data_IF_436651445547
#
_entry.id   IF_436651445547
#
_cell.length_a   1.000
_cell.length_b   1.000
_cell.length_c   1.000
_cell.angle_alpha   90.00
_cell.angle_beta   90.00
_cell.angle_gamma   90.00
#
_symmetry.space_group_name_H-M   'P 1'
#
loop_
_entity.id
_entity.type
_entity.pdbx_description
1 polymer ?
#
# COMPACT_ATOMS: atom_id res chain seq x y z
N UNK A 1 -84.97 -69.96 -7.21
CA UNK A 1 -85.83 -71.38 -7.97
C UNK A 1 -84.48 -72.26 -6.81
N UNK A 2 -84.91 -72.67 -6.23
CA UNK A 2 -85.20 -74.41 -5.19
C UNK A 2 -83.79 -74.44 -4.88
N UNK A 3 -83.84 -74.02 -3.09
CA UNK A 3 -84.11 -75.21 -2.16
C UNK A 3 -83.40 -75.98 -1.78
N UNK A 4 -83.20 -76.57 -0.67
CA UNK A 4 -82.30 -77.77 0.27
C UNK A 4 -80.87 -77.55 0.41
N UNK A 5 -80.62 -77.97 1.37
CA UNK A 5 -80.51 -78.21 3.17
C UNK A 5 -79.72 -79.13 3.86
N UNK A 6 -80.19 -79.88 4.84
CA UNK A 6 -79.25 -80.56 5.30
C UNK A 6 -78.30 -80.37 6.48
N UNK A 7 -78.41 -79.55 8.19
CA UNK A 7 -78.80 -80.63 9.12
C UNK A 7 -77.46 -81.65 9.33
N UNK A 8 -76.68 -81.31 11.20
CA UNK A 8 -76.07 -82.28 11.51
C UNK A 8 -75.05 -81.41 12.11
N UNK A 9 -75.30 -81.60 14.13
CA UNK A 9 -75.58 -81.93 14.37
C UNK A 9 -74.01 -82.72 15.49
N UNK A 10 -73.72 -82.23 17.16
CA UNK A 10 -73.05 -82.67 17.66
C UNK A 10 -71.85 -81.74 18.57
N UNK A 11 -72.20 -80.78 19.51
CA UNK A 11 -72.17 -80.98 20.94
C UNK A 11 -70.79 -81.00 21.15
N UNK A 12 -70.24 -79.79 22.42
CA UNK A 12 -69.27 -80.35 22.66
C UNK A 12 -68.75 -78.91 23.60
N UNK A 13 -69.02 -78.21 24.58
CA UNK A 13 -69.13 -77.30 25.38
C UNK A 13 -67.53 -77.51 26.48
N UNK A 14 -66.77 -76.15 25.94
CA UNK A 14 -65.92 -76.38 26.86
C UNK A 14 -65.38 -74.61 26.83
N UNK A 15 -65.72 -73.80 27.97
CA UNK A 15 -64.75 -72.98 28.63
C UNK A 15 -64.32 -71.57 27.67
N UNK A 16 -65.28 -70.37 28.00
CA UNK A 16 -64.79 -68.70 27.29
C UNK A 16 -63.61 -68.59 28.74
N UNK A 17 -62.35 -68.66 28.35
CA UNK A 17 -61.16 -67.65 28.84
C UNK A 17 -61.26 -66.28 27.86
N UNK A 18 -61.35 -65.36 28.13
CA UNK A 18 -61.18 -64.29 27.49
C UNK A 18 -60.00 -63.78 27.11
N UNK A 19 -59.13 -62.46 26.54
CA UNK A 19 -58.06 -61.89 26.36
C UNK A 19 -56.90 -62.34 25.89
N UNK A 20 -56.04 -61.60 24.99
CA UNK A 20 -55.65 -60.55 24.87
C UNK A 20 -55.27 -60.46 23.29
N UNK A 21 -55.59 -59.55 22.38
CA UNK A 21 -54.72 -59.73 21.17
C UNK A 21 -53.69 -58.47 21.12
N UNK A 22 -52.35 -59.17 21.73
CA UNK A 22 -51.12 -58.10 21.74
C UNK A 22 -51.03 -57.64 20.27
N UNK A 23 -51.46 -56.61 19.82
CA UNK A 23 -51.13 -55.84 18.99
C UNK A 23 -49.44 -55.65 18.92
N UNK A 24 -49.12 -56.47 17.87
CA UNK A 24 -47.08 -56.19 18.03
C UNK A 24 -46.94 -55.20 17.20
N UNK A 25 -47.19 -53.89 17.79
CA UNK A 25 -46.32 -52.29 17.56
C UNK A 25 -45.11 -52.60 17.20
N UNK A 26 -44.44 -53.13 16.55
CA UNK A 26 -43.20 -52.54 15.52
C UNK A 26 -43.06 -51.60 15.47
N UNK A 27 -42.43 -50.88 16.56
CA UNK A 27 -42.23 -49.32 16.46
C UNK A 27 -40.52 -49.65 15.75
N UNK A 28 -40.82 -49.53 14.40
CA UNK A 28 -39.95 -49.67 13.51
C UNK A 28 -38.64 -48.34 13.40
N UNK A 29 -37.58 -48.59 13.61
CA UNK A 29 -36.34 -48.31 14.24
C UNK A 29 -36.13 -46.90 12.72
N UNK A 30 -37.36 -47.25 11.96
CA UNK A 30 -36.66 -46.36 10.68
C UNK A 30 -37.03 -44.65 10.81
N UNK A 31 -37.49 -43.99 11.40
CA UNK A 31 -37.78 -42.92 12.23
C UNK A 31 -36.91 -41.91 12.39
N UNK A 32 -35.50 -42.44 13.11
CA UNK A 32 -34.52 -42.11 13.87
C UNK A 32 -33.46 -41.53 12.88
N UNK A 33 -32.78 -42.62 11.60
CA UNK A 33 -32.07 -42.02 10.87
C UNK A 33 -32.08 -40.54 10.35
N UNK A 34 -33.13 -40.32 9.89
CA UNK A 34 -33.47 -38.39 9.21
C UNK A 34 -33.02 -38.27 10.49
N UNK A 35 -33.51 -37.71 11.80
CA UNK A 35 -33.58 -37.03 12.32
C UNK A 35 -31.61 -36.62 13.30
N UNK A 36 -31.19 -38.28 13.03
CA UNK A 36 -29.59 -38.35 13.49
C UNK A 36 -28.76 -37.62 12.59
N UNK A 37 -29.05 -38.17 11.10
CA UNK A 37 -28.60 -37.13 10.17
C UNK A 37 -28.63 -35.56 10.11
N UNK A 38 -29.69 -35.23 10.49
CA UNK A 38 -29.94 -34.08 10.52
C UNK A 38 -29.44 -33.48 11.81
N UNK A 39 -29.14 -33.47 12.80
CA UNK A 39 -28.43 -33.60 13.56
C UNK A 39 -27.07 -33.80 13.63
N UNK A 40 -26.09 -34.59 12.90
CA UNK A 40 -24.71 -34.42 12.43
C UNK A 40 -24.32 -33.61 11.60
N UNK A 41 -25.32 -32.94 10.25
CA UNK A 41 -25.29 -32.12 9.76
C UNK A 41 -24.89 -31.10 10.59
N UNK A 42 -26.40 -30.54 11.04
CA UNK A 42 -26.06 -29.51 12.32
C UNK A 42 -24.66 -28.90 13.04
N UNK A 43 -24.19 -29.95 13.67
CA UNK A 43 -23.16 -30.15 14.16
C UNK A 43 -21.81 -29.94 13.43
N UNK A 44 -21.77 -30.63 12.31
CA UNK A 44 -21.11 -30.36 11.49
C UNK A 44 -20.62 -28.55 11.25
N UNK A 45 -21.98 -28.74 11.05
CA UNK A 45 -22.07 -26.64 10.50
C UNK A 45 -22.64 -26.00 11.48
N UNK A 46 -22.01 -26.88 13.09
CA UNK A 46 -22.67 -25.63 14.22
C UNK A 46 -21.58 -24.09 14.30
N UNK A 47 -21.59 -23.30 14.08
CA UNK A 47 -20.86 -22.27 14.18
C UNK A 47 -20.11 -21.52 15.38
N UNK A 48 -19.66 -22.82 16.17
CA UNK A 48 -19.16 -22.52 17.77
C UNK A 48 -17.96 -21.36 17.04
N UNK A 49 -17.89 -20.09 17.54
CA UNK A 49 -16.98 -19.05 17.32
C UNK A 49 -15.62 -19.88 18.10
N UNK A 50 -14.89 -20.51 17.54
CA UNK A 50 -13.63 -20.70 17.83
C UNK A 50 -12.88 -19.05 18.55
N UNK A 51 -12.22 -19.97 19.84
CA UNK A 51 -11.77 -19.08 20.98
C UNK A 51 -10.68 -18.05 19.55
N UNK A 52 -11.13 -16.86 19.25
CA UNK A 52 -10.15 -15.81 18.03
C UNK A 52 -9.22 -15.03 19.30
N UNK A 53 -8.11 -15.49 19.14
CA UNK A 53 -6.54 -14.23 20.03
C UNK A 53 -7.09 -12.78 20.01
N UNK A 54 -7.23 -12.03 20.86
CA UNK A 54 -7.46 -10.61 20.66
C UNK A 54 -6.69 -10.21 20.02
N UNK A 55 -7.07 -9.28 18.64
CA UNK A 55 -6.01 -8.30 17.64
C UNK A 55 -5.67 -7.71 18.78
N UNK A 56 -4.64 -7.51 18.97
CA UNK A 56 -3.50 -6.59 19.50
C UNK A 56 -3.30 -5.39 18.91
N UNK A 57 -3.93 -4.35 19.03
CA UNK A 57 -4.58 -2.79 18.66
C UNK A 57 -3.76 -1.91 19.92
N UNK A 58 -2.08 -1.04 19.37
CA UNK A 58 -1.97 0.07 20.44
C UNK A 58 -3.37 1.12 20.71
N UNK A 59 -3.22 1.54 22.09
CA UNK A 59 -4.22 2.47 22.25
C UNK A 59 -4.11 3.41 21.46
N UNK A 60 -3.09 3.82 20.90
CA UNK A 60 -2.84 5.27 20.15
C UNK A 60 -4.11 5.16 19.06
N UNK A 61 -4.48 3.74 18.54
CA UNK A 61 -5.29 3.77 17.25
C UNK A 61 -6.25 4.10 17.39
N UNK A 62 -6.88 3.84 18.93
CA UNK A 62 -8.17 3.77 19.34
C UNK A 62 -8.44 5.49 19.62
N UNK A 63 -7.28 6.15 19.95
CA UNK A 63 -7.51 7.79 20.18
C UNK A 63 -7.81 8.32 19.67
N UNK A 64 -6.98 7.92 18.15
CA UNK A 64 -6.69 8.62 16.46
C UNK A 64 -7.99 8.67 16.01
N UNK A 65 -8.85 6.90 16.25
CA UNK A 65 -10.24 6.74 15.89
C UNK A 65 -11.14 8.30 16.55
N UNK A 66 -11.05 8.89 17.48
CA UNK A 66 -11.90 9.72 17.84
C UNK A 66 -11.57 11.27 17.68
N UNK A 67 -10.31 11.74 17.12
CA UNK A 67 -10.12 12.42 16.42
C UNK A 67 -10.87 12.92 15.15
N UNK A 68 -11.61 13.85 15.11
CA UNK A 68 -12.10 14.40 13.82
C UNK A 68 -11.08 14.89 12.75
N UNK A 69 -12.08 15.04 11.52
CA UNK A 69 -11.29 14.79 10.19
C UNK A 69 -10.79 14.11 9.65
N UNK A 70 -10.77 14.18 8.10
CA UNK A 70 -10.45 12.92 7.45
C UNK A 70 -8.81 13.65 6.84
N UNK A 71 -7.66 12.86 6.89
CA UNK A 71 -6.34 12.81 7.14
C UNK A 71 -5.69 11.75 6.46
N UNK A 72 -3.94 11.30 6.29
CA UNK A 72 -3.56 10.57 6.39
C UNK A 72 -2.55 10.63 7.27
N UNK A 73 -2.43 9.19 7.24
CA UNK A 73 -1.25 8.88 8.54
C UNK A 73 -0.05 7.79 7.52
N UNK A 74 1.20 7.98 8.06
CA UNK A 74 2.33 7.33 7.35
C UNK A 74 2.78 5.88 8.58
N UNK A 75 2.53 4.87 8.45
CA UNK A 75 2.92 3.96 8.95
C UNK A 75 4.71 3.15 8.92
N UNK A 76 5.05 3.23 9.76
CA UNK A 76 6.56 2.72 9.08
C UNK A 76 7.02 1.84 10.18
N UNK A 77 7.51 1.05 9.12
CA UNK A 77 8.56 0.92 8.19
C UNK A 77 7.86 0.48 7.09
N UNK A 78 7.65 1.24 5.77
CA UNK A 78 7.04 1.20 5.02
C UNK A 78 8.41 0.64 3.60
N UNK A 79 9.04 0.20 3.85
CA UNK A 79 10.21 -0.53 2.84
C UNK A 79 9.79 -1.11 2.20
N UNK A 80 8.90 -2.33 2.74
CA UNK A 80 7.63 -3.04 2.29
C UNK A 80 6.27 -3.15 2.83
N UNK A 81 5.30 -3.37 1.75
CA UNK A 81 4.46 -3.20 2.38
C UNK A 81 3.49 -4.24 3.12
N UNK A 82 3.31 -3.95 4.88
CA UNK A 82 2.78 -4.43 5.55
C UNK A 82 1.44 -4.40 6.00
N UNK A 83 0.43 -5.76 5.77
CA UNK A 83 -0.99 -5.87 6.01
C UNK A 83 -1.30 -4.90 7.34
N UNK A 84 -0.17 -5.31 8.44
CA UNK A 84 -0.48 -4.59 9.64
C UNK A 84 -1.27 -3.17 10.14
N UNK A 85 -0.79 -2.31 9.50
CA UNK A 85 -1.22 -1.01 8.68
C UNK A 85 -2.77 -1.10 8.71
N UNK A 86 -3.48 -1.69 7.97
CA UNK A 86 -4.81 -1.75 7.45
C UNK A 86 -5.74 -2.40 8.04
N UNK A 87 -5.31 -3.32 8.98
CA UNK A 87 -5.71 -3.84 10.08
C UNK A 87 -6.00 -2.91 11.39
N UNK A 88 -4.73 -1.52 11.28
CA UNK A 88 -5.68 -1.12 12.50
C UNK A 88 -6.37 0.39 11.78
N UNK A 89 -6.43 0.42 10.71
CA UNK A 89 -7.06 1.26 9.96
C UNK A 89 -8.50 0.57 10.21
N UNK A 90 -8.96 -0.50 10.72
CA UNK A 90 -10.46 -1.03 10.84
C UNK A 90 -10.70 -0.42 11.69
N UNK A 91 -9.43 0.20 12.84
CA UNK A 91 -10.24 0.75 14.26
C UNK A 91 -10.21 2.31 13.89
N UNK A 92 -8.88 2.64 13.72
CA UNK A 92 -8.57 4.50 13.51
C UNK A 92 -9.56 4.98 11.98
N UNK A 93 -9.81 4.55 11.18
CA UNK A 93 -10.51 4.92 10.09
C UNK A 93 -9.66 6.49 9.29
N UNK A 94 -8.34 6.40 9.50
CA UNK A 94 -7.67 7.22 8.65
C UNK A 94 -6.96 6.57 7.27
N UNK A 95 -6.79 7.83 6.28
CA UNK A 95 -5.72 7.53 5.02
C UNK A 95 -4.74 7.07 5.56
N UNK A 96 -4.37 5.64 4.72
CA UNK A 96 -2.70 5.37 4.49
C UNK A 96 -1.83 5.96 3.67
N UNK A 97 -0.96 6.38 4.18
CA UNK A 97 -0.21 6.96 2.60
C UNK A 97 0.64 6.04 2.35
N UNK A 98 0.32 4.75 2.33
CA UNK A 98 0.88 2.94 1.64
C UNK A 98 0.34 2.14 2.43
N UNK A 99 -0.22 1.28 1.79
CA UNK A 99 -1.04 0.26 2.55
C UNK A 99 -0.37 -1.33 1.26
N UNK A 100 -0.56 -2.52 2.12
CA UNK A 100 -0.73 -4.14 1.34
C UNK A 100 -1.14 -4.10 0.19
N UNK A 101 -0.43 -4.39 -1.15
CA UNK A 101 -1.25 -4.75 -2.66
C UNK A 101 -0.58 -6.15 -2.77
N UNK A 102 -0.99 -6.42 -4.00
CA UNK A 102 -1.12 -7.73 -4.07
C UNK A 102 -0.03 -7.28 -5.03
N UNK A 103 0.00 -6.52 -5.83
CA UNK A 103 0.61 -6.21 -7.21
C UNK A 103 1.63 -4.75 -6.90
N UNK A 104 2.98 -4.92 -7.39
CA UNK A 104 3.39 -3.33 -7.57
C UNK A 104 2.27 -2.33 -8.22
N UNK A 105 2.18 -1.28 -7.26
CA UNK A 105 1.48 -0.14 -8.24
C UNK A 105 2.56 0.79 -8.76
N UNK A 106 2.82 1.13 -9.95
CA UNK A 106 3.45 2.01 -10.34
C UNK A 106 3.35 3.63 -10.52
N UNK A 107 2.37 3.58 -9.82
CA UNK A 107 1.53 5.04 -9.77
C UNK A 107 1.71 5.16 -7.59
N UNK A 108 1.78 3.95 -7.21
CA UNK A 108 1.99 4.46 -5.76
C UNK A 108 3.16 5.39 -5.26
N UNK A 109 2.75 6.90 -4.71
CA UNK A 109 3.68 7.79 -3.89
C UNK A 109 5.02 7.92 -3.61
N UNK A 110 4.98 6.47 -2.66
CA UNK A 110 5.96 6.05 -2.29
C UNK A 110 7.25 5.69 -3.00
N UNK A 111 7.32 5.04 -3.54
CA UNK A 111 8.27 5.31 -4.98
C UNK A 111 8.74 6.24 -5.55
N UNK A 112 8.19 7.14 -5.81
CA UNK A 112 7.91 8.52 -6.88
C UNK A 112 8.15 9.92 -6.03
N UNK A 113 7.67 10.03 -4.69
CA UNK A 113 8.07 11.39 -4.27
C UNK A 113 9.39 11.04 -3.30
N UNK A 114 10.01 12.00 -3.27
CA UNK A 114 11.27 12.27 -2.23
C UNK A 114 10.61 12.52 -0.63
N UNK A 115 11.45 12.10 0.26
CA UNK A 115 11.00 11.88 1.67
C UNK A 115 10.79 10.63 1.55
N UNK A 116 9.35 10.18 1.13
CA UNK A 116 8.38 9.03 0.86
C UNK A 116 9.31 7.68 0.40
N UNK A 117 9.79 7.95 -0.73
CA UNK A 117 11.04 7.27 -1.27
C UNK A 117 12.29 7.10 -0.38
N UNK A 118 12.63 7.82 0.18
CA UNK A 118 13.90 7.68 1.16
C UNK A 118 13.68 6.82 2.76
N UNK A 119 11.44 6.85 2.78
CA UNK A 119 11.59 5.58 3.43
C UNK A 119 11.06 4.48 3.29
N UNK A 120 10.97 4.58 1.36
CA UNK A 120 10.63 3.17 0.96
C UNK A 120 12.28 2.42 0.34
N UNK A 121 12.95 3.01 0.33
CA UNK A 121 14.24 2.56 -0.08
C UNK A 121 15.37 2.77 1.58
N UNK A 122 14.73 3.12 2.21
CA UNK A 122 15.64 3.15 3.32
C UNK A 122 16.98 3.76 2.91
N UNK A 123 16.82 4.91 2.11
CA UNK A 123 18.29 5.33 1.02
C UNK A 123 17.84 6.31 0.28
N UNK A 124 19.12 6.97 -0.94
CA UNK A 124 18.13 7.86 -1.80
C UNK A 124 18.26 7.58 -2.98
N UNK A 125 16.96 7.84 -3.98
CA UNK A 125 17.22 7.83 -5.20
C UNK A 125 18.08 9.02 -6.07
N UNK A 126 17.21 9.35 -7.14
CA UNK A 126 18.16 9.87 -8.06
C UNK A 126 17.32 11.14 -7.58
N UNK A 127 16.14 11.63 -7.10
CA UNK A 127 15.83 12.95 -6.23
C UNK A 127 16.63 13.30 -5.43
N UNK A 128 17.51 14.36 -5.69
CA UNK A 128 18.79 14.97 -4.93
C UNK A 128 18.07 16.25 -4.47
N UNK A 129 17.27 16.28 -3.41
CA UNK A 129 16.51 17.78 -2.48
C UNK A 129 16.57 18.01 -1.37
N UNK A 130 17.47 18.58 0.11
CA UNK A 130 16.69 18.88 1.15
C UNK A 130 15.21 18.23 1.21
N UNK A 131 15.41 17.32 2.42
CA UNK A 131 13.98 17.07 3.03
C UNK A 131 13.70 17.53 3.46
N UNK A 132 14.53 18.37 4.69
CA UNK A 132 14.07 19.14 6.00
C UNK A 132 12.82 20.21 5.20
N UNK A 133 13.76 20.68 3.96
CA UNK A 133 13.13 21.65 3.29
C UNK A 133 11.57 21.29 2.66
N UNK A 134 11.72 20.19 1.69
CA UNK A 134 10.63 19.67 1.19
C UNK A 134 9.62 19.75 1.98
N UNK A 135 9.81 18.46 2.68
CA UNK A 135 9.17 17.23 3.82
C UNK A 135 7.70 18.16 4.22
N UNK A 136 7.51 19.10 4.64
CA UNK A 136 6.53 19.91 5.07
C UNK A 136 5.38 20.24 3.85
N UNK A 137 6.03 20.52 2.67
CA UNK A 137 5.22 20.82 1.54
C UNK A 137 4.34 19.24 1.07
N UNK A 138 5.26 18.45 0.91
CA UNK A 138 4.84 17.05 0.54
C UNK A 138 3.94 16.59 1.26
N UNK A 139 3.89 16.68 3.02
CA UNK A 139 3.23 16.38 4.16
C UNK A 139 2.20 17.06 3.89
N UNK A 140 1.61 18.02 3.48
CA UNK A 140 0.62 19.04 3.54
C UNK A 140 0.13 19.19 2.16
N UNK A 141 0.24 18.42 1.10
CA UNK A 141 0.10 18.12 -0.28
C UNK A 141 -0.66 16.22 -0.09
N UNK A 142 -0.17 15.37 0.55
CA UNK A 142 -0.74 14.79 0.98
C UNK A 142 -1.72 14.35 2.52
N UNK A 143 -2.16 15.40 3.12
CA UNK A 143 -2.67 15.45 4.16
C UNK A 143 -2.51 14.50 4.82
N UNK A 144 -0.91 14.63 5.31
CA UNK A 144 -0.55 13.49 6.37
C UNK A 144 -0.05 14.34 7.57
N UNK A 145 -0.76 13.86 8.77
CA UNK A 145 -0.81 14.19 10.13
C UNK A 145 0.16 13.93 10.69
N UNK A 146 0.15 12.16 10.72
CA UNK A 146 0.97 11.47 11.67
C UNK A 146 2.35 10.81 10.66
N UNK A 147 3.12 10.42 11.52
CA UNK A 147 4.19 9.73 11.01
C UNK A 147 4.53 8.47 12.51
N UNK A 148 3.90 7.38 12.52
CA UNK A 148 3.78 6.31 13.56
C UNK A 148 5.08 5.57 13.20
N UNK A 149 5.94 5.32 13.96
CA UNK A 149 7.01 4.35 13.55
C UNK A 149 6.79 3.27 14.73
N UNK A 150 6.23 2.01 14.12
CA UNK A 150 6.10 0.80 14.93
C UNK A 150 7.50 -0.30 15.31
N UNK A 151 7.57 0.26 16.50
CA UNK A 151 9.07 -0.39 16.77
C UNK A 151 9.10 -2.39 16.98
N UNK A 152 8.06 -2.88 16.54
CA UNK A 152 7.12 -3.86 16.24
C UNK A 152 7.61 -4.87 15.09
N UNK A 153 7.40 -4.07 14.17
CA UNK A 153 7.60 -3.96 12.47
C UNK A 153 8.82 -4.00 12.08
N UNK A 154 9.40 -3.43 13.37
CA UNK A 154 11.03 -2.78 12.53
C UNK A 154 11.93 -3.31 14.02
N UNK A 155 11.96 -4.84 14.39
CA UNK A 155 12.56 -4.58 15.75
C UNK A 155 14.72 -4.14 16.10
N UNK A 156 15.39 -3.74 16.41
CA UNK A 156 16.30 -3.44 16.38
C UNK A 156 17.16 -4.10 15.62
N UNK A 157 18.35 -3.17 14.75
CA UNK A 157 18.77 -3.44 13.46
C UNK A 157 18.98 -2.08 12.53
N UNK A 158 19.50 -2.73 11.52
CA UNK A 158 19.48 -1.72 10.28
C UNK A 158 18.72 -1.16 10.06
N UNK A 159 17.15 -1.79 9.24
CA UNK A 159 15.95 -1.36 9.40
C UNK A 159 15.60 -0.10 9.76
N UNK A 160 15.71 -0.73 11.08
CA UNK A 160 15.22 0.54 12.53
C UNK A 160 15.99 2.07 12.73
N UNK A 161 17.30 2.03 12.75
CA UNK A 161 18.07 2.77 12.42
C UNK A 161 17.82 3.50 10.97
N UNK A 162 18.29 3.10 9.90
CA UNK A 162 17.94 3.86 8.85
C UNK A 162 16.48 4.64 8.81
N UNK A 163 15.42 3.72 8.83
CA UNK A 163 14.13 4.18 9.35
C UNK A 163 14.47 5.82 10.23
N UNK A 164 14.85 5.62 10.98
CA UNK A 164 14.99 6.96 12.22
C UNK A 164 15.76 8.07 11.62
N UNK A 165 16.86 7.79 10.69
CA UNK A 165 17.85 8.35 10.44
C UNK A 165 16.82 9.26 9.55
N UNK A 166 16.29 8.47 8.27
CA UNK A 166 15.34 9.34 7.20
C UNK A 166 13.96 10.01 7.71
N UNK A 167 13.86 9.73 9.22
CA UNK A 167 12.64 10.45 9.50
C UNK A 167 12.88 11.08 9.95
N UNK A 168 14.49 11.78 10.87
CA UNK A 168 14.99 12.49 11.51
C UNK A 168 15.51 13.43 10.40
N UNK A 169 16.17 12.79 9.36
CA UNK A 169 16.36 14.02 8.37
C UNK A 169 15.19 14.77 7.34
N UNK A 170 13.61 14.26 7.35
CA UNK A 170 12.29 15.10 6.79
C UNK A 170 11.56 15.90 8.12
N UNK A 171 12.69 15.64 9.49
CA UNK A 171 11.71 16.16 10.54
C UNK A 171 12.91 16.74 11.72
N UNK A 172 13.86 17.72 11.36
CA UNK A 172 14.92 18.55 11.74
C UNK A 172 13.97 18.53 13.49
N UNK A 173 14.69 18.71 14.56
CA UNK A 173 13.58 19.33 16.04
C UNK A 173 12.57 18.70 16.31
N UNK A 174 11.71 17.80 15.22
CA UNK A 174 10.17 17.47 15.34
C UNK A 174 10.44 16.80 17.03
N UNK A 175 9.74 16.54 17.61
CA UNK A 175 9.50 15.53 19.03
C UNK A 175 8.73 14.77 18.57
N UNK A 176 8.31 13.53 19.16
CA UNK A 176 7.29 12.86 19.39
C UNK A 176 6.28 13.10 20.05
N UNK A 177 5.15 13.11 19.74
CA UNK A 177 3.68 13.46 21.00
C UNK A 177 3.21 11.95 21.77
N UNK A 178 3.72 10.56 20.95
CA UNK A 178 3.52 9.99 21.72
C UNK A 178 5.00 8.59 21.61
N UNK A 179 5.07 8.55 22.05
CA UNK A 179 6.06 7.01 22.73
C UNK A 179 5.60 6.06 23.38
N UNK A 180 5.42 5.02 23.22
CA UNK A 180 5.15 3.83 24.29
C UNK A 180 6.12 2.60 24.49
N UNK A 181 7.38 2.92 23.86
CA UNK A 181 8.11 1.78 23.65
C UNK A 181 7.96 1.08 22.03
N UNK A 182 6.75 0.81 22.31
CA UNK A 182 6.66 -0.03 20.62
C UNK A 182 6.21 1.20 19.92
N UNK A 183 4.92 2.04 19.82
CA UNK A 183 5.36 3.37 19.08
C UNK A 183 5.17 4.40 19.26
N UNK A 184 6.08 5.04 18.53
CA UNK A 184 6.71 6.25 18.27
C UNK A 184 5.61 7.20 17.24
N UNK A 185 5.21 8.36 17.63
CA UNK A 185 4.68 8.73 16.57
C UNK A 185 4.49 10.68 17.15
N UNK A 186 4.84 10.90 15.37
CA UNK A 186 5.48 12.10 15.29
C UNK A 186 4.43 12.89 14.43
N UNK A 187 4.18 14.23 15.11
CA UNK A 187 3.26 15.27 13.87
C UNK A 187 3.93 15.52 12.96
N UNK A 188 3.18 16.17 11.99
CA UNK A 188 3.79 16.54 10.79
C UNK A 188 3.71 18.05 11.26
N UNK A 189 5.04 19.00 10.97
CA UNK A 189 5.18 20.35 11.01
C UNK A 189 4.49 21.02 10.12
N UNK A 190 3.56 22.11 10.31
CA UNK A 190 3.03 22.62 10.15
C UNK A 190 3.75 23.71 8.62
N UNK A 191 3.15 23.24 7.68
CA UNK A 191 3.92 24.14 6.48
C UNK A 191 3.59 25.72 6.25
N UNK A 192 5.12 26.17 6.05
CA UNK A 192 5.39 27.93 6.50
C UNK A 192 4.95 28.45 4.98
N UNK A 193 5.37 27.94 3.75
CA UNK A 193 5.32 28.47 2.74
C UNK A 193 6.06 27.03 1.83
N UNK A 194 4.71 26.88 0.71
CA UNK A 194 5.27 26.04 -0.48
C UNK A 194 6.77 25.92 -0.93
N UNK A 195 7.23 24.58 -0.94
CA UNK A 195 8.50 24.15 -1.72
C UNK A 195 8.58 23.72 -2.63
N UNK A 196 8.98 24.40 -4.06
CA UNK A 196 9.15 23.26 -5.34
C UNK A 196 9.31 21.78 -4.80
N UNK A 197 8.94 21.13 -5.66
CA UNK A 197 9.82 19.50 -5.39
C UNK A 197 9.52 18.68 -6.56
N UNK A 198 10.10 17.60 -6.52
CA UNK A 198 10.22 16.89 -7.94
C UNK A 198 9.40 15.82 -7.67
N UNK A 199 8.88 14.76 -8.58
CA UNK A 199 8.18 13.70 -8.10
C UNK A 199 8.61 12.84 -9.66
N UNK A 200 9.30 11.25 -9.53
CA UNK A 200 8.81 10.48 -10.92
C UNK A 200 7.56 10.52 -11.26
N UNK A 201 7.51 10.22 -12.65
CA UNK A 201 6.57 9.51 -13.68
C UNK A 201 6.74 8.69 -14.14
N UNK A 202 6.07 8.46 -15.30
CA UNK A 202 6.25 6.70 -16.10
C UNK A 202 7.55 6.93 -16.62
N UNK A 203 7.69 5.93 -17.41
CA UNK A 203 9.27 6.04 -18.80
C UNK A 203 10.44 5.87 -17.42
N UNK A 204 10.64 5.84 -16.42
CA UNK A 204 11.61 5.76 -15.60
C UNK A 204 12.09 3.59 -15.30
N UNK A 205 13.06 3.25 -15.15
CA UNK A 205 13.28 1.98 -15.50
C UNK A 205 13.66 1.58 -13.82
N UNK A 206 13.20 0.81 -12.77
CA UNK A 206 13.77 0.27 -11.97
C UNK A 206 14.85 1.23 -10.82
N UNK A 207 14.88 1.52 -9.68
CA UNK A 207 15.84 1.98 -8.98
C UNK A 207 16.68 1.13 -9.07
N UNK A 208 18.42 0.80 -9.88
CA UNK A 208 19.47 0.48 -9.25
C UNK A 208 20.42 1.47 -8.50
N UNK A 209 20.88 -0.07 -7.98
CA UNK A 209 22.19 0.79 -6.81
C UNK A 209 23.69 -0.13 -7.91
N UNK A 210 24.71 0.76 -8.29
CA UNK A 210 25.78 0.60 -8.80
C UNK A 210 27.16 1.10 -8.09
N UNK A 211 28.25 0.91 -8.36
CA UNK A 211 29.60 1.60 -8.22
C UNK A 211 29.47 2.77 -7.56
N UNK A 212 28.71 3.62 -9.01
CA UNK A 212 28.79 4.91 -8.61
C UNK A 212 27.66 5.73 -8.05
N UNK A 213 26.79 4.81 -7.16
CA UNK A 213 25.39 5.41 -6.50
C UNK A 213 24.32 4.66 -7.10
N UNK A 214 22.87 5.78 -6.93
CA UNK A 214 22.19 5.36 -7.40
C UNK A 214 21.79 5.78 -8.53
N UNK A 215 21.10 4.91 -9.49
CA UNK A 215 20.82 5.07 -11.06
C UNK A 215 19.38 4.72 -11.37
N UNK A 216 18.52 5.76 -12.43
CA UNK A 216 17.72 4.73 -13.04
C UNK A 216 18.04 5.00 -14.76
N UNK A 217 17.64 4.44 -15.39
CA UNK A 217 17.50 4.81 -17.37
C UNK A 217 16.62 5.22 -17.79
N UNK A 218 16.38 6.12 -18.64
CA UNK A 218 15.25 6.68 -19.63
C UNK A 218 15.43 5.70 -20.54
N UNK A 219 14.48 5.19 -21.35
CA UNK A 219 14.36 4.35 -22.34
C UNK A 219 14.11 5.04 -24.15
N UNK A 220 14.58 4.82 -24.99
CA UNK A 220 13.64 5.34 -26.51
C UNK A 220 12.23 5.04 -26.49
N UNK A 221 11.96 3.87 -26.02
CA UNK A 221 10.36 3.63 -26.18
C UNK A 221 9.49 4.33 -25.47
N UNK A 222 10.04 5.12 -24.10
CA UNK A 222 8.90 5.56 -23.50
C UNK A 222 9.21 6.64 -23.02
N UNK A 223 8.71 8.05 -23.52
CA UNK A 223 9.36 9.19 -22.28
C UNK A 223 9.59 9.23 -20.90
N UNK A 224 10.56 9.50 -20.05
CA UNK A 224 10.53 9.10 -18.80
C UNK A 224 9.76 10.84 -18.30
N UNK A 225 8.72 10.95 -17.40
CA UNK A 225 7.89 11.54 -16.51
C UNK A 225 8.40 12.51 -15.63
N UNK A 226 8.70 13.58 -15.35
CA UNK A 226 9.29 14.27 -13.63
C UNK A 226 8.03 15.54 -13.82
N UNK A 227 7.19 15.37 -12.95
CA UNK A 227 6.34 16.44 -12.11
C UNK A 227 7.07 17.12 -11.23
N UNK A 228 6.61 18.32 -11.98
CA UNK A 228 7.43 19.93 -10.64
C UNK A 228 6.06 20.20 -10.51
N UNK A 229 5.94 19.80 -8.69
CA UNK A 229 5.21 20.54 -7.86
C UNK A 229 5.13 21.97 -7.17
N UNK A 230 4.24 22.98 -7.11
CA UNK A 230 4.71 23.85 -6.45
C UNK A 230 5.26 24.89 -7.40
N UNK A 231 5.73 25.16 -8.52
CA UNK A 231 6.88 25.85 -8.83
C UNK A 231 6.80 27.43 -8.22
N UNK A 232 7.31 28.05 -8.30
CA UNK A 232 7.36 29.65 -8.08
C UNK A 232 7.48 30.49 -9.03
N UNK A 233 6.81 31.17 -8.68
CA UNK A 233 6.57 32.33 -9.58
C UNK A 233 8.21 33.22 -10.19
N UNK A 234 8.89 32.38 -9.65
CA UNK A 234 10.86 32.61 -10.15
C UNK A 234 11.13 32.09 -10.91
N UNK A 235 11.89 32.22 -11.82
CA UNK A 235 13.09 31.24 -12.26
C UNK A 235 13.34 29.94 -11.45
N UNK A 236 13.57 28.72 -11.77
CA UNK A 236 13.95 27.22 -11.35
C UNK A 236 14.83 26.83 -12.27
N UNK A 237 15.85 26.61 -11.81
CA UNK A 237 17.46 25.38 -12.00
C UNK A 237 17.24 23.64 -11.74
N UNK A 238 16.71 23.51 -12.82
CA UNK A 238 17.00 21.94 -12.77
C UNK A 238 18.22 21.16 -13.41
N UNK A 239 18.86 20.73 -12.61
CA UNK A 239 20.37 19.87 -12.76
C UNK A 239 20.03 18.24 -12.89
N UNK A 240 20.37 18.45 -14.00
CA UNK A 240 20.12 16.53 -14.48
C UNK A 240 22.06 16.03 -14.37
N UNK A 241 22.28 15.06 -13.71
CA UNK A 241 23.59 14.12 -13.95
C UNK A 241 23.39 13.05 -15.04
N UNK A 242 23.39 13.05 -15.88
CA UNK A 242 23.48 11.84 -16.93
C UNK A 242 24.68 11.47 -17.79
N UNK A 243 24.37 9.77 -18.48
CA UNK A 243 25.13 9.29 -19.20
C UNK A 243 24.88 8.49 -20.26
N UNK A 244 25.16 8.32 -21.39
CA UNK A 244 25.05 7.31 -22.49
C UNK A 244 26.13 6.62 -22.97
N UNK A 245 26.18 5.34 -22.94
CA UNK A 245 26.94 4.26 -23.46
C UNK A 245 27.27 4.30 -25.31
N UNK A 246 26.40 4.93 -26.01
CA UNK A 246 25.81 5.31 -27.22
C UNK A 246 27.42 6.22 -27.82
N UNK A 247 27.56 5.92 -28.91
CA UNK A 247 28.17 6.87 -29.49
C UNK A 247 27.57 6.88 -31.24
N UNK A 248 27.60 8.66 -31.72
CA UNK A 248 27.92 9.49 -30.80
C UNK A 248 26.47 9.14 -29.76
N UNK A 249 26.85 9.74 -28.35
CA UNK A 249 25.94 10.45 -27.33
C UNK A 249 24.84 10.41 -27.89
N UNK A 250 23.10 10.08 -27.62
CA UNK A 250 22.02 10.30 -28.00
C UNK A 250 21.78 12.07 -27.20
N UNK A 251 20.90 12.97 -27.65
CA UNK A 251 20.51 13.97 -27.29
C UNK A 251 19.38 14.14 -26.17
N UNK A 252 18.87 14.00 -25.42
CA UNK A 252 17.74 14.52 -24.41
C UNK A 252 16.80 15.85 -24.53
N UNK A 253 15.79 15.86 -25.27
CA UNK A 253 14.85 16.93 -25.77
C UNK A 253 14.04 16.78 -24.23
N UNK A 254 13.91 18.22 -23.59
CA UNK A 254 12.99 18.17 -22.20
C UNK A 254 11.72 19.02 -23.14
N UNK A 255 10.30 18.54 -22.45
CA UNK A 255 9.17 19.72 -22.83
C UNK A 255 8.43 19.64 -21.97
N UNK A 256 8.05 20.94 -21.34
CA UNK A 256 7.13 21.33 -20.71
C UNK A 256 5.71 21.10 -21.01
N UNK A 257 4.90 20.27 -20.12
CA UNK A 257 3.64 20.34 -20.80
C UNK A 257 3.34 19.86 -22.32
N UNK A 258 3.64 19.25 -23.09
CA UNK A 258 4.35 18.71 -24.15
C UNK A 258 4.92 20.13 -25.24
N UNK A 259 5.07 21.22 -24.78
CA UNK A 259 6.39 22.11 -25.75
C UNK A 259 7.63 22.14 -25.09
N UNK A 260 8.29 22.31 -26.30
CA UNK A 260 9.58 22.05 -26.29
C UNK A 260 10.69 23.36 -25.36
N UNK A 261 10.88 22.52 -24.46
CA UNK A 261 11.75 23.58 -23.11
C UNK A 261 13.34 23.67 -23.20
N UNK A 262 13.61 22.59 -23.27
CA UNK A 262 15.47 22.63 -23.50
C UNK A 262 15.81 21.55 -24.57
N UNK A 263 17.23 21.67 -24.93
CA UNK A 263 17.81 20.04 -25.04
C UNK A 263 19.22 20.08 -24.82
N UNK A 264 19.76 19.07 -24.50
CA UNK A 264 20.69 18.83 -23.59
C UNK A 264 21.89 17.65 -24.79
N UNK A 265 22.49 17.77 -24.66
CA UNK A 265 23.85 16.60 -24.93
C UNK A 265 24.13 16.10 -24.00
N UNK A 266 23.91 14.54 -24.33
CA UNK A 266 24.14 13.66 -23.62
C UNK A 266 25.89 13.03 -23.42
N UNK A 267 26.57 13.09 -22.11
CA UNK A 267 27.94 12.38 -22.51
C UNK A 267 28.42 10.74 -22.49
N UNK A 268 29.04 10.81 -22.60
CA UNK A 268 30.21 9.10 -22.21
C UNK A 268 30.28 9.07 -20.90
N UNK A 269 30.43 10.11 -20.22
CA UNK A 269 31.32 10.16 -19.06
C UNK A 269 29.70 10.94 -18.43
N UNK A 270 29.73 10.59 -16.95
CA UNK A 270 28.73 11.29 -16.03
C UNK A 270 29.15 12.58 -15.84
N UNK A 271 27.99 13.93 -16.60
CA UNK A 271 28.20 15.04 -16.86
C UNK A 271 27.07 15.90 -16.48
N UNK A 272 26.94 16.83 -15.31
CA UNK A 272 25.57 17.67 -14.75
C UNK A 272 25.36 18.61 -16.36
N UNK A 273 23.79 19.03 -16.47
CA UNK A 273 23.52 19.52 -17.17
C UNK A 273 22.50 20.55 -16.60
N UNK A 274 22.47 21.92 -16.69
CA UNK A 274 21.60 22.63 -16.17
C UNK A 274 20.31 23.21 -17.21
N UNK A 275 19.05 23.14 -16.83
CA UNK A 275 17.91 23.43 -17.70
C UNK A 275 17.17 24.80 -16.71
N UNK A 276 17.29 25.64 -17.26
CA UNK A 276 16.30 27.26 -16.97
C UNK A 276 14.91 26.93 -16.87
N UNK A 277 14.15 26.54 -15.94
CA UNK A 277 12.86 26.49 -15.89
C UNK A 277 12.23 28.02 -15.85
N UNK A 278 11.51 28.73 -16.97
CA UNK A 278 10.66 29.72 -16.34
C UNK A 278 9.63 30.01 -15.39
N UNK A 279 9.45 31.05 -15.10
CA UNK A 279 8.04 31.16 -14.36
C UNK A 279 7.38 30.19 -15.23
N UNK A 280 6.43 29.21 -13.90
CA UNK A 280 5.32 28.14 -14.45
C UNK A 280 4.10 28.75 -13.28
N UNK A 281 2.95 27.34 -14.34
CA UNK A 281 1.98 27.80 -13.43
C UNK A 281 1.74 26.89 -12.05
N UNK A 282 1.32 27.44 -11.07
CA UNK A 282 1.49 27.41 -9.69
C UNK A 282 0.82 26.38 -9.12
N UNK A 283 -0.23 25.39 -9.89
CA UNK A 283 0.02 24.00 -9.18
C UNK A 283 0.92 22.70 -9.30
N UNK A 284 1.20 22.41 -10.60
CA UNK A 284 2.27 21.41 -10.96
C UNK A 284 2.50 21.33 -12.64
N UNK A 285 3.61 21.03 -13.52
CA UNK A 285 4.28 20.70 -14.84
C UNK A 285 4.89 19.49 -14.16
N UNK A 286 4.54 18.74 -15.39
CA UNK A 286 4.97 17.71 -16.12
C UNK A 286 5.96 17.86 -17.79
N UNK A 287 7.72 18.12 -16.60
CA UNK A 287 8.60 17.87 -17.51
C UNK A 287 8.70 16.14 -17.89
N UNK A 288 8.61 16.08 -19.75
CA UNK A 288 9.11 15.09 -20.13
C UNK A 288 10.56 14.98 -20.91
N UNK A 289 11.18 14.00 -20.88
CA UNK A 289 12.62 13.34 -20.92
C UNK A 289 12.38 12.72 -22.52
N UNK A 290 12.60 13.06 -23.37
CA UNK A 290 12.39 12.39 -24.73
C UNK A 290 13.70 12.04 -25.46
N UNK A 291 14.37 10.48 -25.43
CA UNK A 291 15.86 10.77 -25.95
C UNK A 291 15.54 10.36 -27.61
N UNK A 292 15.89 11.40 -28.15
CA UNK A 292 16.34 10.93 -29.66
C UNK A 292 16.68 9.85 -29.64
N UNK A 293 15.84 8.69 -30.58
CA UNK A 293 15.72 7.07 -30.46
C UNK A 293 17.11 6.25 -30.32
N UNK A 294 17.17 6.39 -29.20
CA UNK A 294 18.78 5.90 -28.75
C UNK A 294 18.52 4.48 -28.69
N UNK A 295 19.51 3.78 -29.29
CA UNK A 295 19.78 1.92 -29.37
C UNK A 295 19.66 1.61 -28.02
N UNK A 296 20.75 2.30 -26.97
CA UNK A 296 21.08 2.09 -25.47
C UNK A 296 20.08 3.61 -24.68
N UNK A 297 19.90 2.98 -23.34
CA UNK A 297 19.31 3.97 -22.40
C UNK A 297 20.27 5.17 -22.14
N UNK A 298 19.62 5.85 -21.37
CA UNK A 298 20.63 7.28 -21.06
C UNK A 298 20.64 6.77 -19.31
N UNK A 299 21.80 6.62 -18.78
CA UNK A 299 21.39 6.68 -17.50
C UNK A 299 21.69 8.09 -16.67
N UNK A 300 20.53 8.20 -15.75
CA UNK A 300 20.43 9.51 -14.85
C UNK A 300 20.71 8.91 -13.63
N UNK A 301 21.50 9.81 -12.55
CA UNK A 301 22.26 9.70 -11.61
C UNK A 301 21.68 10.61 -10.62
N UNK A 302 21.01 11.79 -10.77
CA UNK A 302 20.94 12.90 -9.95
C UNK A 302 20.38 13.72 -10.40
N UNK A 303 18.83 14.03 -10.06
CA UNK A 303 17.83 15.40 -10.44
C UNK A 303 17.97 16.30 -9.40
N UNK A 304 18.56 17.34 -9.44
CA UNK A 304 18.64 18.56 -8.33
C UNK A 304 17.74 19.58 -9.35
N UNK A 305 16.79 20.48 -7.66
CA UNK A 305 16.28 21.92 -8.46
C UNK A 305 16.56 22.47 -7.10
N UNK A 306 16.85 23.88 -7.83
CA UNK A 306 16.92 25.10 -6.68
C UNK A 306 16.78 26.02 -7.36
N UNK A 307 15.97 26.93 -6.79
CA UNK A 307 15.81 28.43 -6.77
C UNK A 307 16.93 29.57 -7.52
N UNK A 308 16.72 30.42 -8.28
CA UNK A 308 17.59 30.97 -8.88
C UNK A 308 17.79 32.49 -8.11
#
# INVERSE_FOLDING_TARGET
GLVVGGQGSGSGVRGRKPSFTIHNSQFTIHNFLPFLAILLICFEFLAIPYPISKIDTPQFYFDLAQQPGDFTIAELPMNWDRPTPMLYQTVHGKRLLTAYTSRDNPLELAWRTPVLQHWRYLGPDIIDQPLDLIAPTIFYDFNLRYIVLDYYQMPPGPEREATERWVAAALPDTLPIYDDGRLKVYPTPLRREPQPYLSLGQGWSKRQETASGIARAISAATPAELFLHHPSSRPLRLEITAVSAENPPPALTILADGEPLSRIEVTQTPASSAINLPALSPEWVKLSFQADPPTHPITVWRLSLHEE
#
